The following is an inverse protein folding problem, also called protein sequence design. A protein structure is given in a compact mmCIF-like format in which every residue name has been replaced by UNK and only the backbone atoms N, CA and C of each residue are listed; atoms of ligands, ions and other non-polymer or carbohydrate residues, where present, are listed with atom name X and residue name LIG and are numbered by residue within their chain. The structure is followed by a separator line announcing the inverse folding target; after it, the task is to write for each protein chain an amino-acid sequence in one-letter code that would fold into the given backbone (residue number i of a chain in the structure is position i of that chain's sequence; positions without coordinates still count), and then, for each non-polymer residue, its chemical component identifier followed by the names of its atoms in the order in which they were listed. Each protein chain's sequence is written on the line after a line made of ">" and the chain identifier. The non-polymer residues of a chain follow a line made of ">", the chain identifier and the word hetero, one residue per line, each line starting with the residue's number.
data_IF_526204509458
#
_entry.id   IF_526204509458
#
_cell.length_a   1.000
_cell.length_b   1.000
_cell.length_c   1.000
_cell.angle_alpha   90.00
_cell.angle_beta   90.00
_cell.angle_gamma   90.00
#
_symmetry.space_group_name_H-M   'P 1'
#
loop_
_entity.id
_entity.type
_entity.pdbx_description
1 polymer ?
#
# COMPACT_ATOMS: atom_id res chain seq x y z
N UNK A 1 52.74 -8.30 9.94
CA UNK A 1 53.43 -6.78 10.62
C UNK A 1 52.48 -6.31 10.12
N UNK A 2 51.59 -5.45 10.87
CA UNK A 2 50.99 -4.22 10.89
C UNK A 2 51.40 -3.26 10.72
N UNK A 3 51.41 -2.51 9.69
CA UNK A 3 52.30 -1.05 9.56
C UNK A 3 51.08 0.01 10.22
N UNK A 4 51.69 0.03 11.49
CA UNK A 4 50.89 1.47 11.97
C UNK A 4 51.16 3.01 11.26
N UNK A 5 50.89 3.18 10.18
CA UNK A 5 50.85 4.19 9.32
C UNK A 5 50.51 5.65 10.50
N UNK A 6 51.04 5.67 11.56
CA UNK A 6 50.45 7.14 12.20
C UNK A 6 49.52 8.45 11.35
N UNK A 7 48.70 8.74 11.66
CA UNK A 7 48.13 9.71 10.68
C UNK A 7 48.85 10.94 10.43
N UNK A 8 49.41 11.03 9.11
CA UNK A 8 50.14 12.34 8.84
C UNK A 8 49.63 13.58 9.57
N UNK A 9 49.94 14.40 10.59
CA UNK A 9 49.16 15.63 10.90
C UNK A 9 49.65 16.62 10.40
N UNK A 10 48.85 17.68 9.96
CA UNK A 10 49.31 19.45 10.13
C UNK A 10 48.52 20.25 10.58
N UNK A 11 49.37 21.24 10.92
CA UNK A 11 48.66 22.33 11.56
C UNK A 11 48.23 23.40 11.07
N UNK A 12 46.99 23.44 11.58
CA UNK A 12 45.91 24.81 10.74
C UNK A 12 46.96 26.00 11.31
N UNK A 13 47.15 27.08 9.74
CA UNK A 13 46.66 28.27 10.11
C UNK A 13 46.12 29.09 11.03
N UNK A 14 44.68 28.86 10.96
CA UNK A 14 43.95 29.77 11.32
C UNK A 14 43.44 28.92 12.30
N UNK A 15 43.25 27.80 12.85
CA UNK A 15 43.20 27.90 14.27
C UNK A 15 44.43 27.32 15.38
N UNK A 16 45.26 27.35 14.69
CA UNK A 16 46.86 26.51 15.52
C UNK A 16 46.92 25.49 15.67
N UNK A 17 45.49 24.44 15.57
CA UNK A 17 45.91 22.96 15.90
C UNK A 17 46.12 22.26 15.02
N UNK A 18 46.49 21.03 15.21
CA UNK A 18 46.69 20.00 14.87
C UNK A 18 45.83 18.75 14.50
N UNK A 19 45.76 18.58 13.03
CA UNK A 19 44.53 17.98 12.28
C UNK A 19 44.90 16.76 11.39
N UNK A 20 44.19 15.76 11.13
CA UNK A 20 44.87 15.04 10.17
C UNK A 20 44.75 15.69 9.16
N UNK A 21 45.71 15.37 7.78
CA UNK A 21 46.03 16.18 6.49
C UNK A 21 44.16 15.89 5.95
N UNK A 22 43.52 14.95 6.08
CA UNK A 22 42.64 14.81 5.25
C UNK A 22 41.70 15.76 5.51
N UNK A 23 41.08 16.30 7.16
CA UNK A 23 40.56 17.66 7.63
C UNK A 23 40.70 19.22 7.17
N UNK A 24 42.16 19.66 5.84
CA UNK A 24 42.84 20.50 5.45
C UNK A 24 42.06 20.41 3.74
N UNK A 25 41.76 21.96 3.16
CA UNK A 25 41.59 21.85 2.21
C UNK A 25 42.94 21.47 1.50
N UNK A 26 42.33 20.97 -0.06
CA UNK A 26 43.35 20.32 -0.71
C UNK A 26 44.70 21.34 -1.18
N UNK A 27 45.93 21.48 -0.96
CA UNK A 27 46.75 22.38 -1.31
C UNK A 27 46.82 23.31 -0.75
N UNK A 28 46.17 23.24 0.66
CA UNK A 28 46.12 24.81 1.91
C UNK A 28 46.40 24.15 3.44
N UNK A 29 46.95 24.85 3.77
CA UNK A 29 47.17 24.61 5.50
C UNK A 29 45.90 25.07 6.03
N UNK A 30 45.27 25.51 5.51
CA UNK A 30 43.73 25.80 6.68
C UNK A 30 42.66 24.12 6.51
N UNK A 31 42.23 24.12 7.20
CA UNK A 31 41.13 23.31 8.26
C UNK A 31 39.71 23.51 7.15
N UNK A 32 39.34 22.67 6.97
CA UNK A 32 37.94 22.69 6.09
C UNK A 32 36.91 23.45 7.00
N UNK A 33 36.73 23.33 8.63
CA UNK A 33 35.99 24.09 9.49
C UNK A 33 36.50 26.03 9.55
N UNK A 34 37.88 25.97 9.73
CA UNK A 34 38.24 27.50 9.34
C UNK A 34 37.79 28.28 8.49
N UNK A 35 37.67 27.23 7.10
CA UNK A 35 37.57 27.96 5.66
C UNK A 35 36.14 27.85 5.59
N UNK A 36 35.34 26.94 6.41
CA UNK A 36 33.94 26.88 5.85
C UNK A 36 33.17 28.47 6.72
N UNK A 37 33.80 28.52 8.47
CA UNK A 37 33.61 29.55 9.09
C UNK A 37 33.53 31.24 8.04
N UNK A 38 35.27 31.18 7.54
CA UNK A 38 35.65 32.37 6.67
C UNK A 38 34.40 32.73 5.89
N UNK A 39 34.14 31.50 5.10
CA UNK A 39 32.97 31.75 4.03
C UNK A 39 31.79 32.15 4.71
N UNK A 40 31.60 31.91 5.84
CA UNK A 40 30.01 32.38 6.14
C UNK A 40 30.09 33.48 6.42
N UNK A 41 31.11 34.16 7.81
CA UNK A 41 31.85 35.54 7.78
C UNK A 41 31.69 36.22 6.45
N UNK A 42 32.09 35.68 5.14
CA UNK A 42 32.28 36.66 3.96
C UNK A 42 30.85 36.60 3.67
N UNK A 43 30.11 35.45 3.65
CA UNK A 43 29.02 35.53 2.85
C UNK A 43 27.87 36.67 3.97
N UNK A 44 27.54 36.90 4.94
CA UNK A 44 26.94 37.70 5.65
C UNK A 44 27.61 39.23 5.86
N UNK A 45 28.93 39.54 6.05
CA UNK A 45 29.64 40.76 5.91
C UNK A 45 29.44 41.20 4.61
N UNK A 46 29.11 40.70 3.25
CA UNK A 46 29.45 41.24 2.39
C UNK A 46 28.14 40.93 0.80
N UNK A 47 27.18 41.53 0.75
CA UNK A 47 26.16 41.98 0.50
C UNK A 47 26.13 41.24 -0.98
N UNK A 48 26.99 41.97 -1.94
CA UNK A 48 27.32 41.87 -3.27
C UNK A 48 27.76 40.38 -3.58
N UNK A 49 28.59 39.94 -2.56
CA UNK A 49 29.03 38.68 -3.01
C UNK A 49 27.90 37.42 -2.58
N UNK A 50 27.36 37.92 -1.47
CA UNK A 50 25.72 37.02 -1.27
C UNK A 50 25.45 37.08 -2.30
N UNK A 51 24.97 38.11 -3.06
CA UNK A 51 23.88 38.23 -4.00
C UNK A 51 24.22 37.36 -5.35
N UNK A 52 25.49 37.62 -5.56
CA UNK A 52 26.09 36.80 -6.94
C UNK A 52 26.15 35.22 -6.42
N UNK A 53 26.42 34.50 -5.14
CA UNK A 53 26.25 33.70 -5.08
C UNK A 53 24.47 32.89 -4.94
N UNK A 54 23.89 34.08 -4.87
CA UNK A 54 22.07 33.77 -4.96
C UNK A 54 22.04 33.21 -6.28
N UNK A 55 22.26 34.33 -7.27
CA UNK A 55 22.28 34.46 -9.03
C UNK A 55 22.95 32.74 -9.27
N UNK A 56 24.34 32.86 -9.17
CA UNK A 56 24.53 31.60 -9.41
C UNK A 56 24.18 30.40 -9.15
N UNK A 57 23.64 30.08 -7.99
CA UNK A 57 22.79 29.31 -7.32
C UNK A 57 21.52 28.76 -8.15
N UNK A 58 20.93 30.00 -8.78
CA UNK A 58 19.54 30.63 -8.99
C UNK A 58 20.02 29.65 -10.56
N UNK A 59 20.80 30.35 -11.18
CA UNK A 59 21.56 30.09 -12.92
C UNK A 59 21.82 28.89 -12.74
N UNK A 60 22.52 27.78 -12.19
CA UNK A 60 22.98 26.85 -11.98
C UNK A 60 21.64 25.70 -11.86
N UNK A 61 20.72 25.92 -10.98
CA UNK A 61 18.97 25.45 -11.20
C UNK A 61 18.41 25.56 -12.31
N UNK A 62 18.34 26.90 -12.82
CA UNK A 62 17.43 27.09 -13.85
C UNK A 62 18.22 26.00 -15.38
N UNK A 63 19.53 26.27 -15.52
CA UNK A 63 20.14 25.45 -16.66
C UNK A 63 19.77 23.90 -16.45
N UNK A 64 20.31 23.51 -14.95
CA UNK A 64 19.95 21.60 -14.78
C UNK A 64 18.71 21.68 -15.14
N UNK A 65 17.55 22.35 -15.32
CA UNK A 65 15.98 21.93 -15.56
C UNK A 65 16.34 22.19 -16.83
N UNK A 66 16.88 23.35 -17.64
CA UNK A 66 16.65 23.58 -19.20
C UNK A 66 17.41 22.29 -20.06
N UNK A 67 18.72 21.70 -19.34
CA UNK A 67 19.83 20.46 -19.73
C UNK A 67 18.55 19.28 -19.70
N UNK A 68 17.81 18.94 -18.47
CA UNK A 68 16.69 17.61 -18.03
C UNK A 68 15.90 17.88 -19.39
N UNK A 69 14.69 19.24 -19.63
CA UNK A 69 13.92 19.27 -20.24
C UNK A 69 14.06 18.77 -21.66
N UNK A 70 15.33 19.48 -22.15
CA UNK A 70 15.95 19.22 -23.24
C UNK A 70 16.24 17.89 -23.67
N UNK A 71 17.06 17.29 -22.63
CA UNK A 71 16.91 15.43 -22.74
C UNK A 71 15.39 14.65 -22.95
N UNK A 72 14.23 15.10 -22.41
CA UNK A 72 13.51 14.60 -22.23
C UNK A 72 12.74 14.78 -23.53
N UNK A 73 12.98 15.90 -24.31
CA UNK A 73 12.49 15.84 -25.71
C UNK A 73 12.90 15.55 -26.64
N UNK A 74 14.39 15.26 -26.38
CA UNK A 74 15.00 14.37 -27.51
C UNK A 74 14.59 13.39 -27.77
N UNK A 75 14.55 12.26 -26.55
CA UNK A 75 14.11 11.27 -26.45
C UNK A 75 12.77 11.08 -26.64
N UNK A 76 11.57 11.67 -26.65
CA UNK A 76 10.34 11.95 -26.88
C UNK A 76 10.27 11.58 -28.63
N UNK A 77 10.86 13.38 -29.03
CA UNK A 77 11.05 13.05 -30.58
C UNK A 77 11.85 11.32 -31.14
N UNK A 78 12.82 10.95 -30.68
CA UNK A 78 13.13 9.89 -31.21
C UNK A 78 12.28 8.79 -31.18
N UNK A 79 11.69 8.51 -30.08
CA UNK A 79 10.40 7.22 -29.57
C UNK A 79 9.26 7.55 -31.07
N UNK A 80 8.65 8.78 -30.92
CA UNK A 80 7.61 9.63 -32.26
C UNK A 80 8.48 9.15 -33.07
N UNK A 81 9.85 9.35 -33.84
CA UNK A 81 9.89 9.02 -34.88
C UNK A 81 10.71 7.25 -35.23
N UNK A 82 10.62 6.71 -34.39
CA UNK A 82 10.33 5.03 -34.22
C UNK A 82 8.83 4.28 -34.71
N UNK A 83 8.01 4.82 -33.76
CA UNK A 83 6.71 4.12 -33.64
C UNK A 83 5.61 4.89 -33.86
N UNK A 84 5.82 6.54 -34.43
CA UNK A 84 4.81 7.30 -34.66
C UNK A 84 3.91 7.94 -33.39
N UNK A 85 3.67 9.06 -34.11
CA UNK A 85 3.08 10.28 -32.91
C UNK A 85 2.65 9.46 -32.06
N UNK A 86 0.99 8.74 -32.23
CA UNK A 86 0.02 8.29 -31.83
C UNK A 86 0.40 7.36 -30.68
N UNK A 87 0.99 6.73 -31.30
CA UNK A 87 1.69 5.39 -30.24
C UNK A 87 2.73 5.53 -29.11
N UNK A 88 2.53 4.26 -28.13
CA UNK A 88 3.75 4.63 -27.46
C UNK A 88 3.76 3.07 -26.55
N UNK A 89 5.08 2.74 -26.13
CA UNK A 89 5.24 1.50 -25.35
C UNK A 89 4.60 1.40 -23.88
N UNK A 90 4.09 0.19 -24.18
CA UNK A 90 3.47 -0.28 -22.60
C UNK A 90 4.72 -0.74 -21.60
N UNK A 91 4.90 -0.16 -20.44
CA UNK A 91 5.70 -0.45 -20.11
C UNK A 91 6.23 -1.95 -19.47
N UNK A 92 4.65 -2.49 -19.50
CA UNK A 92 4.18 -4.13 -18.85
C UNK A 92 4.21 -5.33 -19.88
N UNK A 93 3.85 -4.72 -20.96
CA UNK A 93 3.92 -5.72 -22.14
C UNK A 93 5.32 -5.95 -23.21
N UNK A 94 5.86 -4.36 -23.19
CA UNK A 94 6.65 -4.04 -24.24
C UNK A 94 6.22 -3.67 -25.64
N UNK A 95 4.60 -3.95 -25.73
CA UNK A 95 4.07 -3.93 -27.06
C UNK A 95 3.96 -2.39 -27.47
N UNK A 96 3.97 -1.99 -28.39
CA UNK A 96 3.11 -0.50 -29.20
C UNK A 96 2.17 -0.70 -29.25
N UNK A 97 1.17 0.27 -28.40
CA UNK A 97 -0.22 0.23 -28.14
C UNK A 97 -0.27 1.86 -28.50
N UNK A 98 -1.86 2.32 -29.39
CA UNK A 98 -2.12 3.67 -29.41
C UNK A 98 -1.96 4.33 -27.80
N UNK A 99 -1.50 5.70 -27.83
CA UNK A 99 -1.53 6.37 -26.81
C UNK A 99 -2.97 6.31 -26.10
N UNK A 100 -4.33 6.42 -26.41
CA UNK A 100 -5.47 5.84 -26.55
C UNK A 100 -6.11 5.03 -25.69
N UNK A 101 -4.88 4.18 -25.83
CA UNK A 101 -5.10 3.09 -24.75
C UNK A 101 -4.43 2.88 -23.76
N UNK A 102 -3.93 4.21 -23.25
CA UNK A 102 -3.43 4.57 -22.01
C UNK A 102 -4.35 5.66 -21.27
N UNK A 103 -4.27 5.71 -19.82
CA UNK A 103 -4.94 6.39 -18.98
C UNK A 103 -3.68 7.21 -18.87
N UNK A 104 -4.36 8.64 -18.80
CA UNK A 104 -3.59 9.90 -18.69
C UNK A 104 -2.57 9.51 -17.68
N UNK A 105 -1.04 9.85 -18.05
CA UNK A 105 -0.14 9.95 -17.25
C UNK A 105 0.26 7.72 -16.56
N UNK A 106 -0.06 7.35 -17.20
CA UNK A 106 -0.28 6.14 -16.76
C UNK A 106 1.24 5.19 -18.20
N UNK A 107 1.74 4.39 -17.75
CA UNK A 107 2.88 3.28 -18.60
C UNK A 107 2.25 2.19 -19.27
N UNK A 108 1.09 1.90 -17.79
CA UNK A 108 0.94 0.86 -18.57
C UNK A 108 -0.63 0.26 -19.02
N UNK A 109 -0.61 -0.19 -20.23
CA UNK A 109 -1.70 -0.04 -20.76
C UNK A 109 -2.97 -0.89 -20.20
N UNK A 110 -4.35 -0.10 -21.43
CA UNK A 110 -5.84 -0.47 -19.95
C UNK A 110 -5.79 -1.99 -20.45
N UNK A 111 -5.52 -2.80 -21.25
CA UNK A 111 -5.64 -3.93 -21.31
C UNK A 111 -4.56 -4.53 -19.97
N UNK A 112 -3.55 -4.44 -20.14
CA UNK A 112 -2.39 -4.82 -18.84
C UNK A 112 -3.35 -4.64 -17.51
N UNK A 113 -3.67 -3.12 -17.56
CA UNK A 113 -4.57 -2.48 -16.53
C UNK A 113 -5.85 -3.88 -15.88
N UNK A 114 -6.46 -4.06 -17.06
CA UNK A 114 -7.63 -4.61 -16.55
C UNK A 114 -7.12 -6.50 -16.34
N UNK A 115 -5.99 -6.61 -16.69
CA UNK A 115 -5.77 -7.92 -16.57
C UNK A 115 -4.49 -8.33 -15.38
N UNK A 116 -4.47 -7.28 -14.86
CA UNK A 116 -3.18 -7.05 -13.64
C UNK A 116 -4.61 -7.94 -12.54
N UNK A 117 -4.12 -9.06 -11.81
CA UNK A 117 -4.75 -9.42 -10.86
C UNK A 117 -5.67 -9.50 -9.66
N UNK A 118 -5.24 -8.24 -8.77
CA UNK A 118 -4.90 -7.20 -7.75
C UNK A 118 -6.11 -6.25 -8.39
N UNK A 119 -6.14 -5.62 -9.59
CA UNK A 119 -7.38 -4.37 -9.99
C UNK A 119 -8.14 -5.18 -10.37
N UNK A 120 -7.75 -6.52 -11.06
CA UNK A 120 -9.10 -7.59 -11.58
C UNK A 120 -10.36 -8.02 -10.14
N UNK A 121 -9.48 -8.02 -9.22
CA UNK A 121 -9.63 -8.15 -8.01
C UNK A 121 -10.67 -7.17 -7.39
N UNK A 122 -10.17 -6.00 -6.68
CA UNK A 122 -10.69 -5.12 -6.72
C UNK A 122 -12.02 -4.59 -7.32
N UNK A 123 -11.97 -4.88 -8.79
CA UNK A 123 -12.85 -4.74 -9.70
C UNK A 123 -14.45 -5.34 -9.49
N UNK A 124 -13.97 -6.80 -9.56
CA UNK A 124 -14.83 -7.90 -9.09
C UNK A 124 -15.46 -7.08 -7.65
N UNK A 125 -14.92 -7.20 -6.50
CA UNK A 125 -15.58 -6.92 -5.30
C UNK A 125 -16.46 -5.85 -5.22
N UNK A 126 -15.76 -4.51 -6.20
CA UNK A 126 -16.83 -3.08 -5.89
C UNK A 126 -17.98 -3.34 -7.11
N UNK A 127 -17.72 -4.20 -7.93
CA UNK A 127 -18.91 -4.74 -8.34
C UNK A 127 -19.67 -5.58 -7.86
N UNK A 128 -19.67 -6.19 -7.33
CA UNK A 128 -20.81 -7.49 -6.45
C UNK A 128 -21.41 -6.35 -5.29
N UNK A 129 -20.38 -5.90 -4.71
CA UNK A 129 -21.13 -5.02 -3.57
C UNK A 129 -21.98 -4.00 -4.34
N UNK A 130 -21.62 -3.14 -5.34
CA UNK A 130 -22.46 -2.58 -5.85
C UNK A 130 -24.24 -3.07 -6.69
N UNK A 131 -23.95 -4.34 -7.48
CA UNK A 131 -24.64 -5.15 -7.60
C UNK A 131 -26.04 -5.49 -6.64
N UNK A 132 -25.59 -5.71 -5.42
CA UNK A 132 -26.23 -5.96 -4.31
C UNK A 132 -27.05 -5.08 -3.45
N UNK A 133 -26.34 -3.74 -3.34
CA UNK A 133 -26.47 -2.91 -2.98
C UNK A 133 -27.16 -1.69 -3.80
N UNK A 134 -27.51 -1.97 -5.13
CA UNK A 134 -27.73 -0.82 -5.99
C UNK A 134 -28.38 0.50 -5.22
N UNK A 135 -30.01 0.32 -5.18
CA UNK A 135 -30.32 1.71 -4.90
C UNK A 135 -30.12 1.93 -3.23
N UNK A 136 -29.40 1.02 -2.47
CA UNK A 136 -29.16 1.38 -1.11
C UNK A 136 -27.77 1.77 -0.58
N UNK A 137 -26.69 2.01 -1.69
CA UNK A 137 -25.60 2.18 -1.48
C UNK A 137 -24.96 3.33 -0.83
N UNK A 138 -24.86 3.50 0.37
CA UNK A 138 -24.14 4.85 0.18
C UNK A 138 -22.54 5.33 0.24
N UNK A 139 -21.81 3.99 0.87
CA UNK A 139 -20.71 4.35 1.65
C UNK A 139 -19.94 3.84 0.45
N UNK A 140 -17.74 3.63 0.22
CA UNK A 140 -17.13 3.53 -0.49
C UNK A 140 -17.31 1.34 0.03
N UNK A 141 -16.63 0.73 -1.07
CA UNK A 141 -17.09 -0.38 -1.06
C UNK A 141 -15.79 -1.13 0.06
N UNK A 142 -14.60 0.03 0.20
CA UNK A 142 -13.91 -0.26 1.27
C UNK A 142 -14.36 -0.75 3.41
N UNK A 143 -15.78 0.30 2.89
CA UNK A 143 -15.75 0.54 4.27
C UNK A 143 -17.02 -0.78 4.50
N UNK A 144 -17.49 -0.98 3.97
CA UNK A 144 -18.41 -2.76 3.55
C UNK A 144 -17.48 -3.82 4.16
N UNK A 145 -16.41 -3.91 3.55
CA UNK A 145 -15.35 -5.12 3.62
C UNK A 145 -15.00 -4.82 5.27
N UNK A 146 -14.69 -3.69 5.50
CA UNK A 146 -13.99 -3.54 6.73
C UNK A 146 -12.53 -3.64 7.09
N UNK A 147 -11.81 -3.35 5.46
CA UNK A 147 -10.66 -3.50 6.01
C UNK A 147 -9.65 -3.24 4.64
N UNK A 148 -8.56 -2.75 4.69
CA UNK A 148 -7.72 -2.46 3.32
C UNK A 148 -7.89 -3.31 2.13
N UNK A 149 -7.35 -3.12 0.97
CA UNK A 149 -7.36 -4.58 -0.03
C UNK A 149 -6.35 -5.29 0.02
N UNK A 150 -5.30 -4.81 0.94
CA UNK A 150 -4.12 -6.07 1.31
C UNK A 150 -4.04 -6.53 2.70
N UNK A 151 -5.34 -6.13 3.60
CA UNK A 151 -5.54 -7.12 4.33
C UNK A 151 -6.46 -7.78 4.21
N UNK A 152 -7.45 -7.91 3.31
CA UNK A 152 -8.55 -8.63 2.68
C UNK A 152 -7.73 -9.79 1.91
N UNK A 153 -6.43 -9.53 1.11
CA UNK A 153 -5.40 -10.58 0.33
C UNK A 153 -5.15 -11.18 0.85
N UNK A 154 -4.40 -11.13 2.25
CA UNK A 154 -4.09 -11.49 3.20
C UNK A 154 -4.90 -12.45 4.18
N UNK A 155 -6.20 -12.32 4.15
CA UNK A 155 -7.42 -12.99 5.15
C UNK A 155 -7.87 -14.20 3.53
N UNK A 156 -7.93 -14.04 2.52
CA UNK A 156 -7.99 -14.80 1.18
C UNK A 156 -6.83 -15.65 1.61
N UNK A 157 -6.07 -15.21 1.30
CA UNK A 157 -4.60 -16.26 1.07
C UNK A 157 -4.48 -17.28 2.23
N UNK A 158 -4.44 -16.29 3.54
CA UNK A 158 -4.86 -17.35 5.04
C UNK A 158 -6.24 -18.63 4.87
N UNK A 159 -7.09 -18.09 4.47
CA UNK A 159 -8.65 -18.86 4.57
C UNK A 159 -8.96 -19.70 3.65
N UNK A 160 -7.67 -19.75 2.49
CA UNK A 160 -8.27 -20.59 1.61
C UNK A 160 -7.01 -21.38 1.72
N UNK A 161 -7.00 -22.86 0.97
CA UNK A 161 -6.03 -23.90 0.91
C UNK A 161 -5.53 -23.79 -0.58
N UNK A 162 -4.70 -23.05 -1.08
CA UNK A 162 -3.69 -23.03 -2.12
C UNK A 162 -4.12 -21.96 -3.45
N UNK A 163 -5.45 -21.38 -3.08
CA UNK A 163 -6.24 -20.44 -4.12
C UNK A 163 -4.92 -18.60 -3.99
N UNK A 164 -4.45 -18.48 -4.82
CA UNK A 164 -3.50 -17.40 -5.02
C UNK A 164 -4.93 -15.95 -5.88
N UNK A 165 -4.40 -14.61 -6.02
CA UNK A 165 -5.30 -13.21 -6.57
C UNK A 165 -4.93 -14.05 -7.95
N UNK A 166 -3.91 -14.58 -8.62
CA UNK A 166 -3.64 -15.29 -9.94
C UNK A 166 -4.62 -16.13 -11.01
N UNK A 167 -5.19 -16.84 -10.06
CA UNK A 167 -5.94 -17.91 -10.28
C UNK A 167 -7.56 -17.54 -9.99
N UNK A 168 -7.96 -16.70 -9.16
CA UNK A 168 -9.34 -16.23 -8.88
C UNK A 168 -10.11 -15.99 -10.16
N UNK A 169 -11.13 -16.07 -9.87
CA UNK A 169 -12.27 -16.31 -11.12
C UNK A 169 -12.49 -17.48 -11.96
N UNK A 170 -10.87 -18.08 -12.22
CA UNK A 170 -10.48 -19.55 -12.80
C UNK A 170 -11.05 -20.28 -11.84
N UNK A 171 -10.71 -20.57 -10.69
CA UNK A 171 -10.56 -21.89 -10.04
C UNK A 171 -11.44 -21.65 -8.57
N UNK A 172 -11.28 -20.40 -8.55
CA UNK A 172 -11.86 -20.09 -7.06
C UNK A 172 -12.81 -18.80 -6.98
N UNK A 173 -13.76 -18.37 -6.40
CA UNK A 173 -14.67 -17.23 -6.46
C UNK A 173 -14.39 -16.97 -4.92
N UNK A 174 -15.27 -15.48 -4.69
CA UNK A 174 -15.33 -15.04 -3.22
C UNK A 174 -16.59 -15.56 -2.86
N UNK A 175 -17.13 -16.16 -1.62
CA UNK A 175 -18.05 -16.77 -1.54
C UNK A 175 -18.40 -16.13 0.28
N UNK A 176 -19.41 -15.71 0.25
CA UNK A 176 -19.96 -15.47 1.83
C UNK A 176 -20.55 -16.85 2.58
N UNK A 177 -20.27 -17.11 4.11
CA UNK A 177 -20.08 -18.01 4.71
C UNK A 177 -21.46 -17.92 5.04
N UNK A 178 -22.37 -16.98 5.78
CA UNK A 178 -24.05 -16.85 5.82
C UNK A 178 -23.89 -16.00 4.49
N UNK A 179 -25.13 -16.71 3.35
CA UNK A 179 -25.36 -15.97 2.71
C UNK A 179 -26.04 -14.69 2.35
N UNK A 180 -25.76 -13.71 1.66
CA UNK A 180 -26.27 -12.45 1.37
C UNK A 180 -27.74 -12.58 1.80
N UNK A 181 -29.05 -13.61 1.05
CA UNK A 181 -30.05 -13.61 1.39
C UNK A 181 -31.03 -13.93 2.77
N UNK A 182 -29.74 -14.17 3.32
CA UNK A 182 -29.72 -13.98 5.07
C UNK A 182 -30.35 -12.85 6.21
N UNK A 183 -29.73 -11.90 4.99
CA UNK A 183 -29.63 -10.35 5.73
C UNK A 183 -30.90 -9.56 5.05
N UNK A 184 -31.22 -8.79 6.20
CA UNK A 184 -31.80 -7.52 5.36
C UNK A 184 -31.25 -6.35 4.63
N UNK A 185 -30.60 -5.97 3.60
CA UNK A 185 -30.09 -5.36 2.96
C UNK A 185 -30.33 -4.13 2.98
N UNK A 186 -31.82 -3.59 3.39
CA UNK A 186 -32.16 -2.46 3.66
C UNK A 186 -32.02 -1.75 4.98
N UNK A 187 -31.15 -2.63 5.90
CA UNK A 187 -30.89 -2.25 7.42
C UNK A 187 -29.33 -1.68 7.08
N UNK A 188 -28.94 -0.46 7.28
CA UNK A 188 -27.25 -0.57 7.22
C UNK A 188 -26.66 -1.28 8.01
N UNK A 189 -26.36 -1.48 9.28
CA UNK A 189 -25.89 -2.74 10.65
C UNK A 189 -25.44 -3.99 9.80
N UNK A 190 -26.65 -4.30 9.47
CA UNK A 190 -26.88 -5.55 8.49
C UNK A 190 -25.99 -5.61 7.57
N UNK A 191 -25.78 -5.04 6.01
CA UNK A 191 -25.15 -4.35 5.03
C UNK A 191 -23.51 -4.88 5.68
N UNK A 192 -23.51 -3.84 7.03
CA UNK A 192 -21.80 -3.78 7.49
C UNK A 192 -21.45 -5.04 7.59
N UNK A 193 -22.63 -6.39 8.58
CA UNK A 193 -22.10 -7.25 8.79
C UNK A 193 -22.07 -8.53 7.83
N UNK A 194 -22.70 -8.53 6.78
CA UNK A 194 -22.77 -9.08 5.67
C UNK A 194 -21.48 -9.48 4.96
N UNK A 195 -21.09 -7.92 4.29
CA UNK A 195 -20.16 -7.25 3.50
C UNK A 195 -18.87 -7.80 4.23
N UNK A 196 -18.68 -7.55 5.28
CA UNK A 196 -17.13 -7.74 5.79
C UNK A 196 -16.54 -9.04 5.54
N UNK A 197 -15.39 -8.85 5.37
CA UNK A 197 -14.13 -9.50 5.26
C UNK A 197 -14.34 -10.74 6.11
N UNK A 198 -14.89 -10.76 7.58
CA UNK A 198 -15.17 -11.82 8.17
C UNK A 198 -15.89 -12.92 7.97
N UNK A 199 -17.16 -12.37 7.48
CA UNK A 199 -18.12 -13.29 6.47
C UNK A 199 -17.96 -13.91 5.12
N UNK A 200 -16.70 -13.70 4.81
CA UNK A 200 -16.08 -14.14 3.39
C UNK A 200 -15.08 -15.04 3.37
N UNK A 201 -15.30 -15.97 2.58
CA UNK A 201 -14.29 -17.39 2.57
C UNK A 201 -13.55 -17.52 0.78
N UNK A 202 -12.56 -17.92 0.33
CA UNK A 202 -12.36 -18.50 -0.43
C UNK A 202 -13.35 -19.61 -0.58
N UNK A 203 -13.46 -20.17 -2.06
CA UNK A 203 -14.41 -21.64 -2.35
C UNK A 203 -14.35 -21.77 -3.88
N UNK A 204 -13.88 -23.18 -4.46
CA UNK A 204 -13.54 -23.43 -5.69
C UNK A 204 -14.69 -23.13 -6.62
N UNK A 205 -14.24 -22.95 -7.88
CA UNK A 205 -15.49 -22.39 -8.85
C UNK A 205 -16.78 -23.34 -8.50
N UNK A 206 -16.59 -24.34 -8.28
CA UNK A 206 -17.61 -25.34 -8.46
C UNK A 206 -18.16 -26.05 -6.85
N UNK A 207 -17.46 -25.62 -5.95
CA UNK A 207 -18.59 -25.91 -4.84
C UNK A 207 -18.98 -24.49 -4.60
N UNK A 208 -18.90 -22.90 -4.85
CA UNK A 208 -19.48 -21.95 -4.64
C UNK A 208 -20.87 -21.64 -5.67
N UNK A 209 -20.50 -22.58 -6.79
CA UNK A 209 -22.25 -22.62 -7.36
C UNK A 209 -22.96 -23.68 -7.35
N UNK A 210 -22.41 -24.19 -6.41
CA UNK A 210 -23.38 -26.10 -5.83
C UNK A 210 -23.97 -25.47 -4.50
N UNK A 211 -23.06 -24.48 -3.82
CA UNK A 211 -23.82 -23.69 -2.61
C UNK A 211 -25.07 -22.86 -2.15
N UNK A 212 -24.97 -22.24 -3.47
CA UNK A 212 -26.28 -21.07 -3.58
C UNK A 212 -26.37 -20.38 -2.48
N UNK A 213 -27.94 -20.55 -1.90
CA UNK A 213 -27.72 -19.72 -0.47
C UNK A 213 -27.81 -20.54 0.88
N UNK A 214 -27.38 -22.09 0.80
CA UNK A 214 -27.76 -23.40 1.66
C UNK A 214 -26.12 -22.20 2.76
N UNK A 215 -26.64 -23.15 4.07
CA UNK A 215 -25.85 -22.55 4.96
C UNK A 215 -25.25 -24.11 5.45
N UNK A 216 -24.05 -24.28 5.28
CA UNK A 216 -23.33 -25.30 5.57
C UNK A 216 -22.53 -25.67 6.90
N UNK A 217 -23.04 -26.23 8.07
CA UNK A 217 -22.71 -25.70 9.22
C UNK A 217 -20.73 -26.28 9.56
N UNK A 218 -20.51 -27.76 9.06
CA UNK A 218 -19.20 -27.80 8.98
C UNK A 218 -18.65 -26.71 8.25
N UNK A 219 -18.81 -26.22 7.38
CA UNK A 219 -18.18 -24.69 6.62
C UNK A 219 -17.80 -23.61 8.22
N UNK A 220 -18.94 -23.35 8.37
CA UNK A 220 -18.95 -22.10 9.46
C UNK A 220 -18.09 -22.43 10.24
N UNK A 221 -18.19 -24.39 10.87
CA UNK A 221 -17.74 -24.16 12.47
C UNK A 221 -15.75 -24.14 11.76
N UNK A 222 -15.46 -24.72 10.56
CA UNK A 222 -13.60 -24.48 9.63
C UNK A 222 -13.48 -22.98 9.77
N UNK A 223 -14.46 -22.10 9.58
CA UNK A 223 -14.27 -20.49 9.23
C UNK A 223 -14.19 -20.13 10.75
N UNK A 224 -14.78 -20.05 11.78
CA UNK A 224 -14.60 -19.89 12.69
C UNK A 224 -13.37 -19.70 13.64
N UNK A 225 -13.39 -21.10 13.24
CA UNK A 225 -11.42 -21.77 13.82
C UNK A 225 -10.50 -20.96 13.39
N UNK A 226 -10.47 -21.12 11.54
CA UNK A 226 -9.82 -19.95 10.83
C UNK A 226 -9.86 -18.86 11.04
N UNK A 227 -10.56 -18.13 11.27
CA UNK A 227 -10.96 -16.25 11.91
C UNK A 227 -10.10 -16.34 13.68
N UNK A 228 -10.51 -17.15 14.43
CA UNK A 228 -9.80 -16.87 15.63
C UNK A 228 -8.64 -17.25 15.60
N UNK A 229 -7.85 -18.26 14.67
CA UNK A 229 -6.12 -18.51 14.82
C UNK A 229 -5.84 -17.23 14.05
N UNK A 230 -6.90 -16.94 12.59
CA UNK A 230 -5.63 -15.13 12.33
C UNK A 230 -6.08 -13.99 13.26
N UNK A 231 -7.11 -14.04 14.05
CA UNK A 231 -7.44 -13.14 14.66
C UNK A 231 -5.78 -13.05 15.97
N UNK A 232 -5.74 -13.98 16.65
CA UNK A 232 -4.80 -14.63 17.25
C UNK A 232 -3.33 -13.87 16.76
N UNK A 233 -3.17 -14.38 15.46
CA UNK A 233 -2.00 -14.44 15.11
C UNK A 233 -1.44 -13.07 14.91
N UNK A 234 -2.23 -11.94 14.26
CA UNK A 234 -2.32 -11.11 13.91
C UNK A 234 -2.69 -9.64 14.63
N UNK A 235 -2.49 -10.34 16.10
CA UNK A 235 -2.79 -9.29 17.21
C UNK A 235 -3.91 -8.51 17.47
N UNK A 236 -5.21 -8.62 16.75
CA UNK A 236 -6.54 -8.43 15.64
C UNK A 236 -7.66 -8.81 16.63
N UNK A 237 -8.48 -8.10 17.31
CA UNK A 237 -9.59 -8.01 18.13
C UNK A 237 -10.75 -8.49 17.58
N UNK A 238 -11.33 -9.63 17.89
CA UNK A 238 -12.65 -10.12 16.92
C UNK A 238 -13.94 -9.55 17.81
N UNK A 239 -14.33 -8.58 16.89
CA UNK A 239 -15.83 -7.66 17.41
C UNK A 239 -16.84 -8.65 17.73
N UNK A 240 -17.74 -9.49 19.15
CA UNK A 240 -18.19 -10.14 19.52
C UNK A 240 -19.39 -10.58 18.36
N UNK A 241 -20.37 -9.10 17.80
CA UNK A 241 -21.18 -9.42 16.74
C UNK A 241 -20.82 -10.48 15.17
N UNK A 242 -19.63 -11.41 15.63
CA UNK A 242 -19.04 -12.23 14.35
C UNK A 242 -19.17 -13.70 14.98
N UNK A 243 -18.70 -13.70 16.58
CA UNK A 243 -19.63 -14.37 17.15
C UNK A 243 -20.54 -14.68 17.09
N UNK A 244 -21.29 -14.03 17.46
CA UNK A 244 -23.26 -14.01 17.61
C UNK A 244 -23.52 -14.46 15.95
N UNK A 245 -23.12 -13.81 15.19
CA UNK A 245 -23.38 -13.86 13.91
C UNK A 245 -23.68 -15.34 13.44
N UNK A 246 -22.22 -16.16 13.65
CA UNK A 246 -21.86 -17.58 12.82
C UNK A 246 -22.77 -18.47 14.51
N UNK A 247 -22.70 -18.37 15.82
CA UNK A 247 -23.35 -18.95 16.58
C UNK A 247 -24.77 -19.16 16.23
N UNK A 248 -25.52 -18.01 16.04
CA UNK A 248 -27.20 -18.21 15.67
C UNK A 248 -27.20 -19.19 14.18
N UNK A 249 -26.49 -19.66 13.32
CA UNK A 249 -26.44 -20.28 12.63
C UNK A 249 -25.84 -21.54 12.39
N UNK A 250 -25.40 -22.49 14.06
CA UNK A 250 -24.68 -23.33 14.59
C UNK A 250 -25.74 -24.16 14.91
N UNK A 251 -26.80 -23.11 16.17
CA UNK A 251 -27.26 -23.42 17.03
C UNK A 251 -28.67 -23.82 16.27
N UNK A 252 -29.02 -25.07 16.62
CA UNK A 252 -30.60 -25.36 16.12
C UNK A 252 -31.46 -24.89 17.42
N UNK A 253 -31.24 -23.81 17.87
CA UNK A 253 -32.14 -23.17 18.62
C UNK A 253 -31.75 -22.99 20.47
N UNK A 254 -30.13 -23.72 20.67
CA UNK A 254 -29.62 -23.86 22.03
C UNK A 254 -28.49 -23.35 22.22
N UNK A 255 -27.91 -22.08 22.79
CA UNK A 255 -27.13 -20.94 22.51
C UNK A 255 -25.41 -21.96 22.77
N UNK A 256 -24.83 -22.33 21.98
CA UNK A 256 -23.18 -22.95 22.25
C UNK A 256 -22.74 -21.42 22.80
N UNK A 257 -22.34 -21.62 24.50
CA UNK A 257 -21.27 -20.99 25.39
C UNK A 257 -19.92 -21.26 24.71
N UNK A 258 -19.71 -19.99 23.44
CA UNK A 258 -18.22 -19.61 23.66
C UNK A 258 -17.81 -18.99 24.60
N UNK A 259 -16.92 -19.79 25.41
CA UNK A 259 -16.52 -18.79 26.56
C UNK A 259 -15.19 -18.58 25.99
N UNK A 260 -15.15 -17.22 25.40
CA UNK A 260 -14.17 -16.63 25.54
C UNK A 260 -14.01 -15.89 26.79
N UNK A 261 -12.49 -15.91 26.91
CA UNK A 261 -12.12 -14.90 28.44
C UNK A 261 -12.31 -13.29 28.25
N UNK A 262 -12.97 -12.78 28.60
CA UNK A 262 -13.93 -11.41 29.08
C UNK A 262 -12.68 -10.51 29.30
N UNK A 263 -12.09 -9.90 28.36
CA UNK A 263 -11.31 -8.92 28.63
C UNK A 263 -11.95 -7.77 29.66
N UNK A 264 -11.42 -7.94 30.85
CA UNK A 264 -11.98 -7.00 31.86
C UNK A 264 -12.07 -5.58 31.81
N UNK A 265 -13.06 -4.98 31.47
CA UNK A 265 -13.08 -3.28 30.99
C UNK A 265 -12.27 -2.47 32.29
N UNK A 266 -11.70 -1.21 32.26
CA UNK A 266 -11.31 -0.64 33.11
C UNK A 266 -12.44 0.64 32.68
N UNK A 267 -13.36 0.48 34.17
CA UNK A 267 -14.30 1.06 34.51
C UNK A 267 -13.42 1.75 35.69
N UNK A 268 -12.91 3.25 35.11
CA UNK A 268 -12.25 4.52 36.57
C UNK A 268 -13.53 5.44 36.12
N UNK A 269 -14.49 6.00 36.60
CA UNK A 269 -15.08 6.52 36.66
C UNK A 269 -14.58 7.51 37.88
N UNK A 270 -13.85 8.21 38.17
CA UNK A 270 -13.34 9.14 39.54
C UNK A 270 -13.94 10.22 39.66
N UNK A 271 -15.50 10.97 39.82
CA UNK A 271 -15.70 11.99 40.21
C UNK A 271 -15.60 12.27 41.70
N UNK A 272 -14.48 12.92 42.20
CA UNK A 272 -14.43 13.57 43.54
C UNK A 272 -13.65 15.28 42.81
#
# INVERSE_FOLDING_TARGET
>A
METDTKPINATCVSCKKDKIIGDFIKNRNICKVCNNEQRRIKYEANEEHRKKLIENASNFKKRKIAEKTQQREEMRLKLESEIGEDNTICKYCNEIRPKTRFRFNRLKCADCERDDPVEKFKRIIRTRVYIALHYVKEKHTIDYLGCNTTEYIQWIQYNSDGFTIENHGKEWHIDHVIPLSKFNLANEEEQQVAFNWRNTTALSVRNNLSKNNKIDKLQIENHIKKLVSYHKENNIELPQKYTDLFAKYLDDGKPLKLSLPLCVGNDTEELS
#
